data_IF_997517363144
#
_entry.id   IF_997517363144
#
_cell.length_a   1.000
_cell.length_b   1.000
_cell.length_c   1.000
_cell.angle_alpha   90.00
_cell.angle_beta   90.00
_cell.angle_gamma   90.00
#
_symmetry.space_group_name_H-M   'P 1'
#
loop_
_entity.id
_entity.type
_entity.pdbx_description
1 polymer ?
#
# COMPACT_ATOMS: atom_id res chain seq x y z
N UNK A 1 -4.66 2.29 38.22
CA UNK A 1 -3.73 3.15 37.71
C UNK A 1 -3.01 2.26 36.54
N UNK A 2 -4.35 1.28 35.93
CA UNK A 2 -3.92 1.21 34.98
C UNK A 2 -4.80 0.89 33.48
N UNK A 3 -5.10 1.33 32.63
CA UNK A 3 -5.67 2.33 31.55
C UNK A 3 -4.49 1.66 30.37
N UNK A 4 -3.53 1.65 30.63
CA UNK A 4 -2.45 1.60 29.50
C UNK A 4 -1.97 0.02 29.27
N UNK A 5 -2.55 -1.11 30.24
CA UNK A 5 -1.38 -2.57 30.34
C UNK A 5 -2.42 -2.84 29.06
N UNK A 6 -3.46 -3.01 28.86
CA UNK A 6 -4.39 -3.74 27.58
C UNK A 6 -3.77 -3.15 26.79
N UNK A 7 -3.09 -2.21 25.71
CA UNK A 7 -2.42 -2.38 24.65
C UNK A 7 -0.93 -2.79 24.48
N UNK A 8 -0.43 -3.29 25.86
CA UNK A 8 0.56 -3.70 25.87
C UNK A 8 0.97 -5.13 26.00
N UNK A 9 -0.23 -6.13 25.40
CA UNK A 9 -0.45 -7.87 25.64
C UNK A 9 -0.56 -8.25 24.12
N UNK A 10 -0.82 -7.81 23.16
CA UNK A 10 -0.82 -8.32 21.66
C UNK A 10 0.50 -8.04 21.18
N UNK A 11 0.99 -8.64 21.07
CA UNK A 11 2.45 -8.99 20.12
C UNK A 11 2.09 -9.46 18.87
N UNK A 12 1.85 -8.49 18.03
CA UNK A 12 1.42 -9.36 16.56
C UNK A 12 2.30 -9.86 15.90
N UNK A 13 1.97 -11.63 15.90
CA UNK A 13 2.43 -12.50 15.63
C UNK A 13 3.46 -12.02 14.00
N UNK A 14 2.45 -11.07 13.10
CA UNK A 14 2.92 -11.22 11.89
C UNK A 14 3.07 -9.30 11.79
N UNK A 15 4.11 -8.93 12.01
CA UNK A 15 4.34 -7.15 11.49
C UNK A 15 5.14 -6.50 10.13
N UNK A 16 4.13 -6.84 9.58
CA UNK A 16 4.10 -6.32 7.27
C UNK A 16 4.79 -4.80 7.76
N UNK A 17 6.74 -4.87 7.62
CA UNK A 17 6.61 -3.23 7.76
C UNK A 17 6.27 -2.05 6.82
N UNK A 18 5.98 -0.50 6.52
CA UNK A 18 5.97 0.05 5.89
C UNK A 18 6.34 -0.12 4.55
N UNK A 19 7.78 -0.52 4.27
CA UNK A 19 8.40 -1.05 2.73
C UNK A 19 7.47 -2.11 2.51
N UNK A 20 7.72 -3.34 2.74
CA UNK A 20 6.60 -4.19 2.67
C UNK A 20 5.14 -4.03 1.97
N UNK A 21 5.04 -3.07 2.45
CA UNK A 21 3.44 -2.91 1.64
C UNK A 21 3.66 -2.17 0.70
N UNK A 22 4.67 -0.78 0.41
CA UNK A 22 5.21 -0.26 -0.30
C UNK A 22 5.79 -1.35 -1.92
N UNK A 23 6.49 -1.71 -1.47
CA UNK A 23 6.61 -3.14 -2.69
C UNK A 23 5.61 -4.27 -3.06
N UNK A 24 4.11 -4.01 -2.06
CA UNK A 24 3.40 -4.68 -2.72
C UNK A 24 2.32 -3.70 -3.51
N UNK A 25 2.13 -2.51 -3.33
CA UNK A 25 1.45 -1.67 -3.96
C UNK A 25 2.35 -1.78 -5.19
N UNK A 26 3.46 -1.67 -5.32
CA UNK A 26 4.45 -1.39 -6.65
C UNK A 26 3.92 -2.58 -7.41
N UNK A 27 4.28 -3.89 -6.99
CA UNK A 27 3.92 -4.95 -8.03
C UNK A 27 2.79 -4.96 -8.35
N UNK A 28 1.56 -4.22 -7.60
CA UNK A 28 0.51 -4.51 -7.92
C UNK A 28 -0.02 -3.58 -9.48
N UNK A 29 0.68 -2.43 -9.12
CA UNK A 29 0.91 -1.39 -10.22
C UNK A 29 1.65 -1.40 -10.95
N UNK A 30 2.58 -2.53 -11.22
CA UNK A 30 3.29 -2.94 -12.25
C UNK A 30 2.37 -4.03 -12.81
N UNK A 31 1.46 -5.34 -12.23
CA UNK A 31 0.36 -5.49 -12.78
C UNK A 31 -0.71 -5.24 -13.99
N UNK A 32 -0.59 -3.51 -13.31
CA UNK A 32 -1.89 -3.19 -14.28
C UNK A 32 -0.89 -2.00 -15.30
N UNK A 33 0.11 -2.71 -16.06
CA UNK A 33 0.98 -1.74 -16.81
C UNK A 33 0.98 -0.49 -16.42
N UNK A 34 1.20 0.15 -14.92
CA UNK A 34 1.72 1.02 -14.34
C UNK A 34 3.00 1.17 -13.89
N UNK A 35 4.15 2.08 -13.92
CA UNK A 35 4.86 2.51 -13.96
C UNK A 35 5.42 1.74 -11.94
N UNK A 36 5.53 0.24 -11.83
CA UNK A 36 6.05 0.35 -10.06
C UNK A 36 6.93 1.40 -9.54
N UNK A 37 7.86 1.19 -10.36
CA UNK A 37 9.02 2.11 -9.37
C UNK A 37 8.18 3.49 -9.14
N UNK A 38 7.46 4.25 -9.45
CA UNK A 38 6.54 5.38 -9.36
C UNK A 38 5.95 5.26 -8.21
N UNK A 39 4.76 4.03 -8.22
CA UNK A 39 4.26 3.99 -7.37
C UNK A 39 5.20 3.26 -5.89
N UNK A 40 5.78 2.74 -5.87
CA UNK A 40 6.91 2.08 -4.85
C UNK A 40 7.01 3.51 -4.10
N UNK A 41 7.28 4.69 -4.70
CA UNK A 41 8.01 5.91 -4.27
C UNK A 41 6.57 6.71 -3.77
N UNK A 42 5.56 6.47 -4.44
CA UNK A 42 4.69 6.95 -3.78
C UNK A 42 3.81 6.89 -2.50
N UNK A 43 4.00 4.88 -2.35
CA UNK A 43 3.52 4.51 -1.17
C UNK A 43 4.39 4.42 -0.12
N UNK A 44 5.96 4.70 -0.24
CA UNK A 44 6.62 4.71 0.65
C UNK A 44 6.30 6.59 1.54
N UNK A 45 6.17 7.76 0.53
CA UNK A 45 5.82 8.54 1.56
C UNK A 45 4.17 8.77 1.74
N UNK A 46 3.09 8.14 0.51
CA UNK A 46 1.68 8.28 1.01
C UNK A 46 1.23 6.84 1.93
N UNK A 47 2.10 6.02 2.01
CA UNK A 47 1.61 5.11 2.09
C UNK A 47 -0.11 4.18 1.82
N UNK A 48 -0.82 3.87 2.76
CA UNK A 48 -2.22 3.52 2.32
C UNK A 48 -2.90 4.27 1.39
N UNK A 49 -2.52 5.69 1.55
CA UNK A 49 -3.16 6.67 0.23
C UNK A 49 -2.76 6.33 -0.89
N UNK A 50 -1.51 5.37 -1.22
CA UNK A 50 -1.07 5.32 -2.53
C UNK A 50 -1.81 4.28 -2.94
N UNK A 51 -2.49 3.12 -2.12
CA UNK A 51 -3.06 2.09 -2.43
C UNK A 51 -4.99 2.08 -2.89
N UNK A 52 -4.94 3.24 -1.75
CA UNK A 52 -6.49 3.97 -2.62
C UNK A 52 -6.37 4.66 -3.75
N UNK A 53 -5.73 5.46 -4.31
CA UNK A 53 -5.64 5.97 -5.15
C UNK A 53 -5.24 5.04 -6.97
N UNK A 54 -4.22 4.14 -6.20
CA UNK A 54 -4.54 3.07 -7.25
C UNK A 54 -5.52 1.98 -7.48
N UNK A 55 -6.28 2.29 -6.57
CA UNK A 55 -7.55 1.08 -6.61
C UNK A 55 -8.45 2.07 -7.66
N UNK A 56 -8.76 3.46 -6.90
CA UNK A 56 -10.18 4.50 -7.50
C UNK A 56 -9.44 4.85 -8.67
N UNK A 57 -7.84 5.12 -9.23
CA UNK A 57 -7.52 5.82 -10.37
C UNK A 57 -7.78 4.15 -10.92
N UNK A 58 -9.32 3.55 -11.32
CA UNK A 58 -9.22 2.56 -12.40
C UNK A 58 -9.05 2.88 -14.17
N UNK A 59 -8.32 2.31 -14.60
CA UNK A 59 -7.89 2.27 -15.79
C UNK A 59 -9.48 2.98 -16.72
N UNK A 60 -8.98 4.22 -17.26
CA UNK A 60 -10.04 4.62 -18.28
C UNK A 60 -9.68 3.67 -19.74
N UNK A 61 -10.14 2.82 -19.91
CA UNK A 61 -9.53 1.92 -21.06
C UNK A 61 -9.88 2.42 -22.73
N UNK A 62 -8.82 3.40 -22.69
CA UNK A 62 -8.90 3.93 -23.99
C UNK A 62 -8.81 2.99 -24.68
N UNK A 63 -9.92 2.46 -25.60
CA UNK A 63 -9.88 1.48 -26.56
C UNK A 63 -9.20 2.23 -27.64
N UNK A 64 -8.48 1.61 -28.14
CA UNK A 64 -7.72 1.65 -29.51
C UNK A 64 -8.03 0.58 -30.37
N UNK A 65 -9.13 0.94 -30.87
CA UNK A 65 -9.87 0.69 -32.10
C UNK A 65 -8.22 0.55 -32.96
#
# INVERSE_FOLDING_TARGET
MDGLSLFQSARPEFFVGWGTLALIIAALAQGKNRSGLVWFIFALIGGPLALLILVFLSRVRSSRF
#
